data_IF_912704010459
#
_entry.id   IF_912704010459
#
_cell.length_a   1.000
_cell.length_b   1.000
_cell.length_c   1.000
_cell.angle_alpha   90.00
_cell.angle_beta   90.00
_cell.angle_gamma   90.00
#
_symmetry.space_group_name_H-M   'P 1'
#
loop_
_entity.id
_entity.type
_entity.pdbx_description
1 polymer ?
#
# COMPACT_ATOMS: atom_id res chain seq x y z
N UNK A 1 -7.06 -18.22 -41.24
CA UNK A 1 -6.25 -17.41 -41.88
C UNK A 1 -6.43 -15.69 -40.91
N UNK A 2 -5.94 -15.61 -39.75
CA UNK A 2 -6.78 -14.52 -38.75
C UNK A 2 -6.35 -13.35 -39.30
N UNK A 3 -7.81 -12.54 -40.12
CA UNK A 3 -7.78 -11.42 -39.85
C UNK A 3 -7.16 -10.21 -39.54
N UNK A 4 -6.11 -9.39 -40.07
CA UNK A 4 -5.60 -8.12 -39.36
C UNK A 4 -5.41 -7.04 -40.54
N UNK A 5 -5.96 -5.97 -39.12
CA UNK A 5 -6.11 -4.69 -38.99
C UNK A 5 -4.82 -4.05 -38.27
N UNK A 6 -5.44 -2.87 -39.11
CA UNK A 6 -3.66 -1.49 -38.74
C UNK A 6 -4.30 -0.71 -38.39
N UNK A 7 -3.57 -0.14 -37.07
CA UNK A 7 -3.51 1.38 -36.61
C UNK A 7 -2.81 2.31 -36.36
N UNK A 8 -2.93 2.96 -37.24
CA UNK A 8 -0.98 4.23 -37.31
C UNK A 8 -1.34 5.25 -36.18
N UNK A 9 -1.03 5.47 -35.37
CA UNK A 9 -0.64 6.43 -34.03
C UNK A 9 0.60 7.19 -34.19
N UNK A 10 0.17 8.54 -34.67
CA UNK A 10 1.40 9.63 -35.00
C UNK A 10 2.48 9.28 -35.65
N UNK A 11 1.94 8.13 -36.82
CA UNK A 11 2.82 7.43 -37.30
C UNK A 11 3.69 5.90 -36.72
N UNK A 12 3.29 5.94 -35.75
CA UNK A 12 3.79 4.42 -35.35
C UNK A 12 2.51 3.19 -35.54
N UNK A 13 2.67 2.35 -36.11
CA UNK A 13 1.84 1.14 -36.92
C UNK A 13 1.47 0.47 -35.67
N UNK A 14 0.33 -0.12 -34.96
CA UNK A 14 0.31 -1.45 -34.47
C UNK A 14 -1.05 -2.23 -35.49
N UNK A 15 -0.43 -3.50 -34.75
CA UNK A 15 -1.73 -4.67 -35.55
C UNK A 15 -2.34 -5.23 -34.17
N UNK A 16 -3.36 -5.38 -35.02
CA UNK A 16 -4.76 -5.78 -34.08
C UNK A 16 -5.22 -6.91 -35.38
N UNK A 17 -5.47 -8.08 -34.60
CA UNK A 17 -6.83 -9.31 -34.75
C UNK A 17 -7.61 -8.97 -34.89
N UNK A 18 -8.75 -10.04 -35.23
CA UNK A 18 -10.11 -9.62 -35.09
C UNK A 18 -10.35 -9.90 -33.27
N UNK A 19 -9.93 -11.26 -33.06
CA UNK A 19 -9.76 -11.60 -31.89
C UNK A 19 -9.90 -10.52 -30.57
N UNK A 20 -8.78 -9.77 -30.78
CA UNK A 20 -8.05 -8.55 -29.92
C UNK A 20 -9.62 -7.34 -30.14
N UNK A 21 -9.84 -7.12 -31.56
CA UNK A 21 -10.44 -5.91 -31.35
C UNK A 21 -12.04 -6.44 -30.42
N UNK A 22 -12.82 -7.98 -31.07
CA UNK A 22 -13.83 -8.21 -30.74
C UNK A 22 -13.94 -8.21 -28.71
N UNK A 23 -12.18 -8.50 -28.20
CA UNK A 23 -12.58 -8.65 -26.75
C UNK A 23 -13.49 -8.04 -26.05
N UNK A 24 -13.21 -6.70 -26.14
CA UNK A 24 -14.16 -5.46 -25.44
C UNK A 24 -15.29 -4.62 -26.35
N UNK A 25 -15.88 -5.84 -26.88
CA UNK A 25 -16.87 -5.34 -27.90
C UNK A 25 -18.14 -5.22 -26.95
N UNK A 26 -19.03 -3.54 -27.57
CA UNK A 26 -18.66 -3.27 -28.81
C UNK A 26 -17.59 -1.83 -28.12
N UNK A 27 -16.49 -1.55 -29.43
CA UNK A 27 -15.97 -0.52 -29.16
C UNK A 27 -15.78 0.15 -30.52
N UNK A 28 -14.69 1.53 -30.39
CA UNK A 28 -13.98 1.94 -31.85
C UNK A 28 -14.10 0.96 -32.80
N UNK A 29 -13.04 0.31 -32.59
CA UNK A 29 -12.18 -0.69 -33.60
C UNK A 29 -13.16 -1.62 -34.04
N UNK A 30 -14.56 -2.02 -33.25
CA UNK A 30 -15.83 -3.15 -33.57
C UNK A 30 -16.59 -2.02 -35.14
N UNK A 31 -16.50 -1.18 -34.46
CA UNK A 31 -17.53 -0.27 -35.87
C UNK A 31 -16.71 0.44 -36.67
N UNK A 32 -15.69 0.49 -37.01
CA UNK A 32 -14.83 0.63 -37.83
C UNK A 32 -14.28 -0.47 -38.90
N UNK A 33 -13.82 -1.79 -38.38
CA UNK A 33 -13.06 -2.09 -38.94
C UNK A 33 -13.93 -3.70 -39.40
N UNK A 34 -15.31 -4.02 -38.39
CA UNK A 34 -15.91 -5.27 -38.71
C UNK A 34 -17.65 -4.46 -39.13
N UNK A 35 -17.66 -2.76 -38.85
CA UNK A 35 -18.96 -2.39 -39.44
C UNK A 35 -19.19 -2.31 -41.33
N UNK A 36 -19.71 -1.29 -41.48
CA UNK A 36 -20.05 -0.93 -43.04
C UNK A 36 -19.27 0.46 -43.19
N UNK A 37 -18.32 0.97 -42.74
CA UNK A 37 -17.42 1.88 -42.73
C UNK A 37 -16.54 1.60 -44.08
N UNK A 38 -15.76 2.84 -44.50
CA UNK A 38 -14.73 2.80 -45.56
C UNK A 38 -13.85 2.15 -45.10
N UNK A 39 -12.98 2.13 -44.49
CA UNK A 39 -12.12 1.83 -43.11
C UNK A 39 -12.34 -0.16 -43.28
N UNK A 40 -12.97 -0.73 -43.10
CA UNK A 40 -13.56 -1.80 -43.26
C UNK A 40 -13.14 -2.14 -44.47
N UNK A 41 -12.54 -1.68 -45.60
CA UNK A 41 -12.40 -2.13 -47.00
C UNK A 41 -10.86 -2.22 -46.51
N UNK A 42 -10.14 -1.03 -46.08
CA UNK A 42 -8.80 -0.64 -46.13
C UNK A 42 -7.98 -1.43 -45.22
N UNK A 43 -8.71 -1.76 -44.26
CA UNK A 43 -8.30 -2.57 -42.80
C UNK A 43 -7.39 -1.58 -41.89
N UNK A 44 -6.85 -0.32 -42.40
CA UNK A 44 -6.10 0.53 -41.57
C UNK A 44 -6.89 1.57 -41.20
N UNK A 45 -6.56 2.14 -40.34
CA UNK A 45 -6.97 3.81 -39.43
C UNK A 45 -5.62 4.47 -38.90
N UNK A 46 -5.75 5.90 -38.82
CA UNK A 46 -4.70 6.45 -38.49
C UNK A 46 -5.32 7.42 -37.53
N UNK A 47 -4.59 7.75 -36.43
CA UNK A 47 -5.24 8.60 -35.08
C UNK A 47 -4.04 9.30 -34.72
N UNK A 48 -4.98 10.28 -33.63
CA UNK A 48 -3.63 11.65 -32.91
C UNK A 48 -3.54 10.80 -31.58
N UNK A 49 -3.48 9.69 -31.13
CA UNK A 49 -3.20 9.56 -30.12
C UNK A 49 -1.98 8.88 -29.67
N UNK A 50 -1.60 8.96 -28.34
CA UNK A 50 -0.26 8.20 -27.79
C UNK A 50 0.04 6.98 -28.03
N UNK A 51 1.23 6.75 -29.47
CA UNK A 51 1.19 5.14 -29.02
C UNK A 51 2.01 4.60 -27.96
N UNK A 52 2.57 5.40 -26.88
CA UNK A 52 3.09 4.33 -26.01
C UNK A 52 1.55 4.10 -24.69
N UNK A 53 1.01 4.64 -24.68
CA UNK A 53 -0.50 4.77 -24.17
C UNK A 53 -1.17 3.71 -24.84
N UNK A 54 -0.62 3.59 -26.24
CA UNK A 54 -1.86 2.39 -26.98
C UNK A 54 -1.53 1.23 -26.59
N UNK A 55 -0.10 1.15 -26.38
CA UNK A 55 0.69 -0.10 -26.47
C UNK A 55 0.09 -0.91 -25.11
N UNK A 56 -0.65 -0.22 -24.11
CA UNK A 56 -1.26 -0.86 -22.89
C UNK A 56 -2.54 -1.48 -23.15
N UNK A 57 -2.99 -0.61 -24.07
CA UNK A 57 -4.52 -0.92 -24.43
C UNK A 57 -4.26 -2.15 -25.62
N UNK A 58 -3.26 -2.46 -26.48
CA UNK A 58 -2.96 -3.87 -27.05
C UNK A 58 -2.77 -4.98 -26.00
N UNK A 59 -1.86 -4.67 -25.01
CA UNK A 59 -1.99 -5.49 -24.58
C UNK A 59 -3.43 -5.77 -23.70
N UNK A 60 -4.24 -4.99 -22.99
CA UNK A 60 -5.74 -5.53 -22.75
C UNK A 60 -6.46 -5.75 -23.50
N UNK A 61 -6.51 -5.27 -24.82
CA UNK A 61 -7.33 -6.31 -26.04
C UNK A 61 -6.51 -8.00 -26.29
N UNK A 62 -5.28 -7.85 -26.09
CA UNK A 62 -4.91 -9.45 -25.93
C UNK A 62 -5.21 -10.19 -24.43
N UNK A 63 -5.67 -9.88 -23.33
CA UNK A 63 -6.43 -10.01 -22.41
C UNK A 63 -5.30 -10.50 -20.91
N UNK A 64 -4.33 -9.95 -21.42
CA UNK A 64 -2.97 -9.13 -20.27
C UNK A 64 -3.94 -8.41 -18.92
N UNK A 65 -3.97 -8.47 -18.06
CA UNK A 65 -4.12 -8.08 -17.07
C UNK A 65 -2.69 -6.93 -16.77
N UNK A 66 -3.66 -5.58 -17.52
CA UNK A 66 -2.93 -4.49 -17.40
C UNK A 66 -2.44 -3.36 -16.01
N UNK A 67 -3.22 -4.03 -14.98
CA UNK A 67 -2.95 -3.11 -13.72
C UNK A 67 -2.59 -4.27 -12.74
N UNK A 68 -1.64 -3.44 -11.76
CA UNK A 68 -0.82 -2.55 -11.39
C UNK A 68 -0.13 -1.97 -12.66
N UNK A 69 -0.22 -0.40 -12.89
CA UNK A 69 0.73 -0.23 -13.88
C UNK A 69 2.45 -0.14 -13.65
N UNK A 70 3.06 -0.51 -13.71
CA UNK A 70 4.62 -0.37 -13.42
C UNK A 70 5.28 0.45 -14.14
N UNK A 71 6.10 0.90 -13.32
CA UNK A 71 7.23 1.95 -14.04
C UNK A 71 7.43 1.38 -15.10
N UNK A 72 7.98 0.47 -15.50
CA UNK A 72 8.49 -0.39 -17.29
C UNK A 72 7.45 -0.14 -18.15
N UNK A 73 6.00 -0.13 -17.97
CA UNK A 73 5.24 0.12 -18.85
C UNK A 73 4.76 1.53 -18.93
N UNK A 74 5.08 2.56 -18.07
CA UNK A 74 4.55 4.27 -17.80
C UNK A 74 5.39 4.50 -18.68
N UNK A 75 5.18 5.28 -19.70
CA UNK A 75 6.17 6.24 -20.66
C UNK A 75 6.55 7.24 -19.59
N UNK A 76 7.98 7.65 -20.40
CA UNK A 76 8.81 8.13 -19.47
C UNK A 76 9.20 9.63 -18.83
N UNK A 77 8.00 9.86 -19.87
CA UNK A 77 7.34 11.43 -20.09
C UNK A 77 6.06 11.72 -18.87
N UNK A 78 5.76 10.12 -18.59
CA UNK A 78 4.51 10.51 -17.54
C UNK A 78 4.57 10.21 -15.90
N UNK A 79 4.04 10.57 -14.80
CA UNK A 79 3.98 10.00 -13.77
C UNK A 79 3.03 8.94 -13.76
N UNK A 80 2.80 8.21 -12.88
CA UNK A 80 1.56 7.02 -12.49
C UNK A 80 0.28 7.87 -12.65
N UNK A 81 -0.18 9.03 -12.24
CA UNK A 81 -1.52 9.25 -12.06
C UNK A 81 -1.85 9.90 -13.34
N UNK A 82 -0.76 10.74 -13.98
CA UNK A 82 -1.09 11.21 -15.35
C UNK A 82 -1.25 9.70 -16.48
N UNK A 83 -0.64 8.84 -16.59
CA UNK A 83 -0.73 7.86 -17.62
C UNK A 83 -1.96 6.99 -16.89
N UNK A 84 -2.41 6.83 -15.46
CA UNK A 84 -3.72 6.56 -15.72
C UNK A 84 -4.71 7.41 -16.06
N UNK A 85 -4.87 8.39 -15.76
CA UNK A 85 -5.68 9.23 -16.42
C UNK A 85 -5.46 9.45 -17.54
N UNK A 86 -4.57 9.59 -18.61
CA UNK A 86 -4.61 9.95 -20.05
C UNK A 86 -5.22 8.06 -20.40
N UNK A 87 -4.79 7.27 -20.00
CA UNK A 87 -5.60 5.63 -20.43
C UNK A 87 -6.53 5.89 -20.33
N UNK A 88 -7.35 6.49 -19.02
CA UNK A 88 -8.91 6.46 -19.03
C UNK A 88 -9.54 7.18 -20.04
N UNK A 89 -8.34 8.22 -20.78
CA UNK A 89 -9.33 8.95 -21.43
C UNK A 89 -9.11 8.63 -22.88
N UNK A 90 -8.33 7.70 -22.99
CA UNK A 90 -8.08 7.22 -24.15
C UNK A 90 -8.81 5.70 -24.41
N UNK A 91 -9.19 4.79 -23.41
CA UNK A 91 -10.11 4.18 -22.92
C UNK A 91 -11.82 4.64 -23.23
N UNK A 92 -11.71 5.53 -23.08
CA UNK A 92 -13.00 6.42 -23.13
C UNK A 92 -13.40 6.39 -24.99
N UNK A 93 -12.48 7.24 -25.26
CA UNK A 93 -12.22 7.40 -26.63
C UNK A 93 -12.70 6.29 -27.51
N UNK A 94 -11.92 4.99 -26.91
CA UNK A 94 -12.23 3.86 -27.78
C UNK A 94 -13.42 3.14 -27.17
N UNK A 95 -14.54 3.76 -26.49
CA UNK A 95 -15.43 3.06 -26.07
C UNK A 95 -15.26 1.54 -25.64
N UNK A 96 -13.96 1.40 -24.72
CA UNK A 96 -13.19 0.07 -24.01
C UNK A 96 -14.10 0.10 -22.62
N UNK A 97 -15.36 -0.32 -22.44
CA UNK A 97 -15.81 -0.31 -21.41
C UNK A 97 -15.64 -1.13 -20.26
N UNK A 98 -15.12 -1.75 -20.74
CA UNK A 98 -14.53 -3.55 -19.70
C UNK A 98 -13.04 -2.56 -19.27
N UNK A 99 -12.42 -1.95 -20.08
CA UNK A 99 -10.86 -0.82 -19.67
C UNK A 99 -11.38 0.30 -18.56
N UNK A 100 -12.35 1.01 -18.91
CA UNK A 100 -12.66 1.82 -18.33
C UNK A 100 -13.32 1.48 -16.73
N UNK A 101 -14.10 0.38 -16.69
CA UNK A 101 -14.51 -0.26 -15.48
C UNK A 101 -13.50 -1.06 -14.68
N UNK A 102 -12.40 -1.02 -15.58
CA UNK A 102 -11.34 -1.44 -14.73
C UNK A 102 -10.23 -0.34 -14.04
N UNK A 103 -10.38 0.41 -14.91
CA UNK A 103 -9.98 1.84 -14.30
C UNK A 103 -10.76 2.44 -13.38
N UNK A 104 -11.99 2.75 -13.32
CA UNK A 104 -12.79 3.24 -12.32
C UNK A 104 -13.14 2.57 -11.11
N UNK A 105 -12.61 1.34 -11.10
CA UNK A 105 -13.04 0.20 -9.73
C UNK A 105 -12.08 1.10 -8.50
N UNK A 106 -12.78 1.24 -7.53
CA UNK A 106 -12.46 1.89 -6.44
C UNK A 106 -11.51 0.57 -5.75
N UNK A 107 -9.80 0.77 -6.15
CA UNK A 107 -9.07 0.04 -6.09
C UNK A 107 -7.96 0.27 -7.41
N UNK A 108 -8.32 0.97 -8.56
CA UNK A 108 -7.05 1.24 -9.45
C UNK A 108 -6.71 2.67 -9.58
N UNK A 109 -7.56 3.92 -8.57
CA UNK A 109 -6.56 5.11 -8.21
C UNK A 109 -5.99 5.32 -7.06
N UNK A 110 -4.79 4.52 -7.00
CA UNK A 110 -3.59 4.64 -6.07
C UNK A 110 -2.82 4.58 -6.58
N UNK A 111 -1.35 5.34 -6.51
CA UNK A 111 0.03 4.57 -6.11
C UNK A 111 0.06 3.78 -5.10
N UNK A 112 -0.05 2.35 -5.68
CA UNK A 112 0.10 1.49 -4.48
C UNK A 112 0.40 0.35 -5.48
N UNK A 113 1.76 -0.67 -5.81
CA UNK A 113 2.10 -1.51 -6.37
C UNK A 113 1.76 -2.46 -5.58
N UNK A 114 0.33 -3.32 -5.78
CA UNK A 114 0.28 -4.97 -4.64
C UNK A 114 0.16 -4.55 -3.17
N UNK A 115 0.25 -3.08 -2.56
CA UNK A 115 0.13 -3.00 -1.35
C UNK A 115 -1.13 -2.70 -0.86
N UNK A 116 -2.62 -2.21 -1.51
CA UNK A 116 -3.53 -2.12 -0.83
C UNK A 116 -4.56 -3.70 -0.96
N UNK A 117 -3.85 -4.60 -1.88
CA UNK A 117 -4.09 -6.31 -1.90
C UNK A 117 -3.79 -7.00 -1.07
N UNK A 118 -2.24 -6.51 -0.64
CA UNK A 118 -1.82 -7.14 0.89
C UNK A 118 -2.16 -6.70 2.03
N UNK A 119 -2.90 -5.23 1.99
CA UNK A 119 -3.84 -5.18 3.44
C UNK A 119 -5.20 -6.27 3.80
N UNK A 120 -5.60 -5.78 2.36
CA UNK A 120 -6.86 -6.31 2.15
C UNK A 120 -7.01 -8.12 2.28
N UNK A 121 -5.60 -8.46 1.51
CA UNK A 121 -5.93 -9.94 1.92
C UNK A 121 -5.08 -10.48 3.44
N UNK A 122 -4.18 -9.50 4.49
CA UNK A 122 -3.99 -10.32 5.28
C UNK A 122 -5.22 -9.65 6.29
N UNK A 123 -5.86 -8.92 5.72
CA UNK A 123 -7.09 -8.91 6.71
C UNK A 123 -8.34 -9.67 6.31
N UNK A 124 -8.27 -10.44 5.25
CA UNK A 124 -9.22 -11.13 4.42
C UNK A 124 -8.94 -12.47 5.33
N UNK A 125 -7.33 -12.88 5.48
CA UNK A 125 -6.66 -13.86 5.97
C UNK A 125 -6.54 -14.55 7.22
N UNK A 126 -6.51 -13.10 8.15
CA UNK A 126 -6.85 -12.80 9.54
C UNK A 126 -8.40 -12.82 9.70
N UNK A 127 -9.05 -12.32 9.08
CA UNK A 127 -10.94 -12.27 9.34
C UNK A 127 -11.53 -12.99 7.92
N UNK A 128 -10.84 -14.07 7.87
CA UNK A 128 -12.29 -15.54 7.82
C UNK A 128 -13.00 -15.57 8.59
N UNK A 129 -13.48 -14.69 9.38
CA UNK A 129 -15.17 -14.47 9.90
C UNK A 129 -14.65 -13.37 11.13
N UNK A 130 -13.71 -12.68 11.29
CA UNK A 130 -14.20 -12.04 12.66
C UNK A 130 -14.14 -10.30 12.55
N UNK A 131 -15.08 -9.65 13.46
CA UNK A 131 -15.13 -8.54 13.22
C UNK A 131 -13.65 -7.51 13.51
N UNK A 132 -13.81 -6.07 13.02
CA UNK A 132 -12.49 -5.24 13.49
C UNK A 132 -12.69 -4.46 13.95
N UNK A 133 -11.96 -3.71 14.53
CA UNK A 133 -12.58 -2.69 15.73
C UNK A 133 -11.52 -1.33 15.23
N UNK A 134 -12.29 -0.43 15.08
CA UNK A 134 -11.21 1.49 14.76
C UNK A 134 -10.89 1.73 16.18
N UNK A 135 -9.45 1.99 15.83
CA UNK A 135 -8.85 2.34 17.18
C UNK A 135 -9.32 3.53 17.91
N UNK A 136 -9.89 4.27 17.04
CA UNK A 136 -11.05 5.83 17.81
C UNK A 136 -12.14 4.95 18.70
N UNK A 137 -12.58 4.37 18.36
CA UNK A 137 -13.94 3.67 19.10
C UNK A 137 -13.44 2.42 20.37
N UNK A 138 -12.50 2.21 19.94
CA UNK A 138 -11.76 1.48 21.29
C UNK A 138 -11.19 2.31 22.34
N UNK A 139 -11.07 4.01 21.83
CA UNK A 139 -10.11 4.93 23.08
C UNK A 139 -11.72 5.74 23.25
N UNK A 140 -12.92 5.83 22.46
CA UNK A 140 -14.05 6.26 22.94
C UNK A 140 -14.90 5.24 23.64
N UNK A 141 -14.77 4.15 23.86
CA UNK A 141 -15.03 3.06 24.91
C UNK A 141 -16.54 2.35 23.80
N UNK A 142 -16.60 2.50 22.12
CA UNK A 142 -18.04 2.35 21.54
C UNK A 142 -17.13 1.00 20.78
N UNK A 143 -17.52 0.34 21.99
CA UNK A 143 -16.69 -1.21 21.12
C UNK A 143 -18.00 -1.54 20.09
N UNK A 144 -18.32 -2.74 19.18
CA UNK A 144 -19.21 -3.46 18.69
C UNK A 144 -19.54 -4.57 19.63
N UNK A 145 -20.76 -4.91 19.45
CA UNK A 145 -21.60 -6.22 20.17
C UNK A 145 -20.69 -7.14 20.20
N UNK A 146 -20.33 -7.54 21.28
CA UNK A 146 -19.29 -9.24 21.44
C UNK A 146 -18.22 -8.37 21.49
N UNK A 147 -17.33 -7.60 21.15
CA UNK A 147 -16.29 -7.09 21.73
C UNK A 147 -15.44 -6.83 23.12
N UNK A 148 -14.98 -7.59 23.74
CA UNK A 148 -14.59 -7.06 25.00
C UNK A 148 -13.52 -6.36 24.90
N UNK A 149 -12.83 -5.29 25.85
CA UNK A 149 -11.61 -5.03 26.41
C UNK A 149 -11.54 -5.37 27.61
N UNK A 150 -9.88 -5.98 28.15
CA UNK A 150 -9.82 -6.07 29.58
C UNK A 150 -8.55 -5.98 29.66
N UNK A 151 -8.17 -6.89 30.81
CA UNK A 151 -6.76 -7.57 31.15
C UNK A 151 -6.39 -8.27 30.71
N UNK A 152 -7.02 -8.87 29.38
CA UNK A 152 -6.68 -9.76 28.35
C UNK A 152 -6.15 -9.34 26.91
N UNK A 153 -6.50 -8.20 26.81
CA UNK A 153 -6.55 -7.32 25.80
C UNK A 153 -8.06 -7.08 24.88
N UNK A 154 -8.02 -7.27 23.33
CA UNK A 154 -9.14 -6.46 22.86
C UNK A 154 -9.94 -8.00 21.88
N UNK A 155 -10.54 -8.34 22.36
CA UNK A 155 -10.84 -9.53 21.85
C UNK A 155 -12.69 -9.98 21.74
N UNK A 156 -13.04 -11.33 21.38
CA UNK A 156 -14.16 -11.67 21.65
C UNK A 156 -14.30 -13.38 22.38
N UNK A 157 -15.27 -13.53 23.17
CA UNK A 157 -14.98 -14.57 24.32
C UNK A 157 -16.51 -15.72 23.14
N UNK A 158 -16.21 -16.78 22.53
CA UNK A 158 -16.35 -17.66 21.65
C UNK A 158 -16.50 -19.00 22.62
N UNK A 159 -17.04 -19.79 22.89
CA UNK A 159 -17.35 -20.99 23.69
C UNK A 159 -16.22 -20.81 24.48
N UNK A 160 -15.97 -20.04 25.46
CA UNK A 160 -15.13 -19.73 26.93
C UNK A 160 -13.83 -19.84 26.32
N UNK A 161 -13.49 -19.88 24.86
CA UNK A 161 -12.19 -19.71 24.44
C UNK A 161 -12.13 -17.49 23.66
N UNK A 162 -10.85 -17.54 24.59
CA UNK A 162 -10.26 -15.80 24.06
C UNK A 162 -10.16 -16.06 22.80
N UNK A 163 -10.45 -15.03 21.40
CA UNK A 163 -10.36 -14.77 20.28
C UNK A 163 -9.68 -13.31 20.02
N UNK A 164 -8.50 -13.14 19.94
CA UNK A 164 -8.10 -11.45 19.97
C UNK A 164 -8.60 -10.89 18.60
N UNK A 165 -8.94 -9.63 18.33
CA UNK A 165 -9.92 -8.88 17.62
C UNK A 165 -8.58 -8.30 16.99
N UNK A 166 -8.76 -7.94 15.27
CA UNK A 166 -7.88 -6.60 14.26
C UNK A 166 -8.00 -5.25 15.00
N UNK A 167 -7.66 -4.59 15.19
CA UNK A 167 -7.80 -3.37 16.01
C UNK A 167 -7.26 -2.68 14.75
N UNK A 168 -8.20 -1.34 13.78
CA UNK A 168 -7.41 -0.63 12.67
C UNK A 168 -7.15 0.86 12.87
N UNK A 169 -6.57 1.25 12.52
CA UNK A 169 -5.81 2.93 12.75
C UNK A 169 -5.35 3.60 11.56
N UNK A 170 -5.83 4.97 11.37
CA UNK A 170 -4.56 5.44 10.19
C UNK A 170 -4.01 6.85 11.01
N UNK A 171 -3.23 7.03 10.04
CA UNK A 171 -2.52 8.56 11.38
C UNK A 171 -1.76 8.35 11.93
N UNK A 172 -1.41 7.31 12.36
CA UNK A 172 -0.59 6.56 13.70
C UNK A 172 1.19 6.94 13.24
N UNK A 173 1.69 7.35 14.31
CA UNK A 173 3.12 7.93 14.10
C UNK A 173 3.78 6.26 14.76
N UNK A 174 5.19 5.89 14.04
CA UNK A 174 5.40 4.66 14.48
C UNK A 174 6.92 4.84 14.36
N UNK A 175 7.88 4.53 15.44
CA UNK A 175 9.53 4.95 15.65
C UNK A 175 9.77 3.49 15.67
N UNK A 176 11.42 3.15 15.20
CA UNK A 176 11.52 2.15 15.06
C UNK A 176 13.55 2.16 15.68
N UNK A 177 14.03 1.88 16.48
CA UNK A 177 15.18 1.74 16.63
C UNK A 177 15.75 0.40 15.92
N UNK A 178 16.86 0.62 15.44
CA UNK A 178 17.84 -0.64 15.29
C UNK A 178 18.42 -1.21 16.10
N UNK A 179 17.77 -2.74 16.35
CA UNK A 179 18.60 -3.26 17.64
C UNK A 179 18.81 -4.37 16.70
N UNK A 180 20.28 -4.84 17.33
CA UNK A 180 20.92 -6.19 16.66
C UNK A 180 20.35 -7.29 17.52
N UNK A 181 19.45 -7.48 18.07
CA UNK A 181 18.34 -8.60 18.24
C UNK A 181 17.57 -8.59 17.16
N UNK A 182 17.51 -8.61 16.16
CA UNK A 182 16.31 -9.03 15.31
C UNK A 182 14.92 -8.61 15.35
N UNK A 183 14.20 -8.61 16.44
CA UNK A 183 13.45 -8.17 17.04
C UNK A 183 13.15 -6.28 16.97
N UNK A 184 12.43 -6.32 15.62
CA UNK A 184 11.49 -5.36 16.05
C UNK A 184 10.93 -4.23 17.05
N UNK A 185 11.42 -3.92 18.04
CA UNK A 185 10.66 -3.23 18.96
C UNK A 185 10.41 -1.68 18.37
N UNK A 186 9.52 -1.65 18.24
CA UNK A 186 8.80 -0.32 17.91
C UNK A 186 7.62 0.23 18.44
N UNK A 187 7.69 2.04 18.86
CA UNK A 187 6.50 2.29 19.71
C UNK A 187 5.54 2.66 18.61
N UNK A 188 4.02 2.42 18.84
CA UNK A 188 3.34 3.08 18.02
C UNK A 188 2.31 4.20 19.18
N UNK A 189 2.08 5.40 18.66
CA UNK A 189 1.53 6.59 19.06
C UNK A 189 0.50 7.08 18.29
N UNK A 190 -0.72 7.47 18.59
CA UNK A 190 -2.01 8.84 18.00
C UNK A 190 -1.38 9.91 18.76
N UNK A 191 -0.82 10.56 17.39
CA UNK A 191 -0.40 12.29 17.49
C UNK A 191 -1.47 13.12 17.96
N UNK A 192 -2.51 12.98 17.99
CA UNK A 192 -3.88 13.51 18.54
C UNK A 192 -4.20 12.75 20.29
N UNK A 193 -4.07 11.65 20.23
CA UNK A 193 -4.21 10.72 21.63
C UNK A 193 -3.05 10.84 22.56
N UNK A 194 -1.75 11.52 22.36
CA UNK A 194 -0.57 10.95 22.61
C UNK A 194 -0.32 11.35 23.63
N UNK A 195 -1.05 12.36 24.63
CA UNK A 195 -0.76 12.61 26.08
C UNK A 195 -1.62 11.56 27.26
N UNK A 196 -2.97 11.77 26.46
CA UNK A 196 -3.78 10.83 27.53
C UNK A 196 -3.91 9.38 26.99
N UNK A 197 -3.12 8.68 26.11
CA UNK A 197 -2.89 7.20 25.29
C UNK A 197 -2.53 6.27 26.98
N UNK A 198 -1.85 6.49 27.44
CA UNK A 198 -2.02 5.43 28.63
C UNK A 198 -2.84 5.40 29.63
N UNK A 199 -3.08 6.57 30.03
CA UNK A 199 -4.29 6.69 30.65
C UNK A 199 -6.24 6.18 30.50
N UNK A 200 -5.62 6.76 28.68
CA UNK A 200 -7.52 5.83 27.49
C UNK A 200 -7.40 4.71 28.35
N UNK A 201 -6.23 3.92 27.75
CA UNK A 201 -6.23 2.81 27.86
C UNK A 201 -6.45 1.66 29.12
N UNK A 202 -5.69 2.51 30.44
CA UNK A 202 -6.05 2.34 31.65
C UNK A 202 -7.24 1.52 31.79
N UNK A 203 -8.34 2.65 31.57
CA UNK A 203 -9.03 3.14 31.58
C UNK A 203 -10.11 2.11 31.29
N UNK A 204 -9.63 2.00 30.06
CA UNK A 204 -10.22 0.40 29.44
C UNK A 204 -10.08 -1.13 29.91
N UNK A 205 -8.62 -0.92 31.00
CA UNK A 205 -9.07 -2.05 31.79
C UNK A 205 -7.63 -2.55 30.99
N UNK A 206 -6.92 -2.06 29.51
CA UNK A 206 -6.10 -2.72 29.19
C UNK A 206 -4.38 -2.13 29.76
N UNK A 207 -3.32 -3.13 30.09
CA UNK A 207 -2.39 -2.65 30.49
C UNK A 207 -1.32 -2.71 29.72
N UNK A 208 -1.33 -2.58 28.52
CA UNK A 208 -0.15 -2.01 27.59
C UNK A 208 0.82 -1.75 27.94
N UNK A 209 1.36 -2.44 27.54
CA UNK A 209 2.99 -1.37 27.95
C UNK A 209 3.74 -0.33 26.99
N UNK A 210 3.56 0.63 27.92
CA UNK A 210 3.78 1.73 27.33
C UNK A 210 5.52 2.12 27.53
N UNK A 211 5.79 3.09 26.60
CA UNK A 211 6.92 4.02 26.81
C UNK A 211 6.62 5.53 26.49
N UNK A 212 8.08 6.16 26.44
CA UNK A 212 7.72 7.81 26.27
C UNK A 212 8.92 7.85 25.21
N UNK A 213 8.91 8.96 24.40
CA UNK A 213 9.87 9.37 23.12
C UNK A 213 9.85 10.79 22.80
N UNK A 214 10.83 11.20 22.49
CA UNK A 214 11.25 13.03 22.34
C UNK A 214 10.57 12.80 20.47
N UNK A 215 9.45 13.25 19.71
CA UNK A 215 9.96 13.55 18.48
C UNK A 215 9.70 15.12 18.26
N UNK A 216 10.45 15.84 17.13
CA UNK A 216 10.10 17.59 16.97
C UNK A 216 9.68 18.34 18.52
N UNK A 217 10.90 17.65 19.67
CA UNK A 217 10.36 18.84 20.82
C UNK A 217 9.07 18.14 21.65
N UNK A 218 8.18 17.31 20.98
CA UNK A 218 7.21 17.10 22.04
C UNK A 218 7.32 15.60 22.51
N UNK A 219 6.92 15.55 23.03
CA UNK A 219 6.75 14.26 24.13
C UNK A 219 5.96 13.23 24.08
N UNK A 220 5.87 12.26 23.86
CA UNK A 220 4.69 11.19 22.96
C UNK A 220 4.76 9.91 24.00
N UNK A 221 3.89 9.57 24.35
CA UNK A 221 3.76 8.16 24.99
C UNK A 221 2.55 7.21 24.37
N UNK A 222 3.66 6.39 24.10
CA UNK A 222 3.48 5.35 23.00
C UNK A 222 3.71 3.68 23.45
N UNK A 223 2.71 2.80 22.70
CA UNK A 223 2.73 1.44 22.97
C UNK A 223 3.93 1.44 22.27
N UNK A 224 4.35 0.04 23.45
CA UNK A 224 5.07 -0.81 22.72
C UNK A 224 4.74 -2.18 21.99
N UNK A 225 5.37 -2.31 21.28
CA UNK A 225 4.30 -3.24 19.96
C UNK A 225 5.89 -4.17 18.87
N UNK A 226 5.45 -5.05 18.59
CA UNK A 226 6.25 -6.17 17.73
C UNK A 226 5.85 -6.40 16.32
N UNK A 227 6.13 -5.85 15.41
CA UNK A 227 5.64 -6.71 14.52
C UNK A 227 5.95 -8.00 13.88
N UNK A 228 4.92 -8.38 13.77
CA UNK A 228 4.84 -10.06 13.33
C UNK A 228 5.65 -10.37 12.19
N UNK A 229 6.59 -11.47 12.18
CA UNK A 229 7.07 -11.94 10.69
C UNK A 229 6.49 -11.94 9.79
N UNK A 230 5.07 -12.43 9.87
CA UNK A 230 3.78 -12.56 8.99
C UNK A 230 3.69 -11.27 8.67
N UNK A 231 3.92 -10.42 9.12
CA UNK A 231 2.97 -8.84 9.07
C UNK A 231 3.19 -8.69 7.53
N UNK A 232 1.96 -8.28 6.97
CA UNK A 232 2.21 -7.41 5.88
C UNK A 232 2.23 -6.20 5.81
N UNK A 233 3.68 -5.71 5.57
CA UNK A 233 4.02 -4.73 5.90
C UNK A 233 4.92 -3.73 4.74
N UNK A 234 4.71 -2.32 4.39
CA UNK A 234 4.99 -1.81 3.50
C UNK A 234 6.19 -0.83 3.74
N UNK A 235 6.50 0.00 2.81
CA UNK A 235 7.82 1.25 3.21
C UNK A 235 7.57 1.74 2.06
N UNK A 236 7.15 3.37 1.59
CA UNK A 236 6.58 4.02 0.87
C UNK A 236 6.62 3.04 -0.81
N UNK A 237 5.36 2.07 -0.31
CA UNK A 237 4.99 1.07 -1.10
C UNK A 237 6.01 0.11 -1.58
N UNK A 238 6.80 -0.10 -0.56
CA UNK A 238 8.04 -1.04 -0.96
C UNK A 238 7.32 -2.30 -0.33
N UNK A 239 7.10 -3.35 -0.62
CA UNK A 239 7.24 -4.75 -0.02
C UNK A 239 8.13 -5.18 1.22
N UNK A 240 7.83 -5.53 2.42
CA UNK A 240 9.13 -5.37 3.53
C UNK A 240 8.68 -6.78 4.46
N UNK A 241 7.84 -7.51 3.62
CA UNK A 241 7.12 -8.45 4.71
C UNK A 241 8.64 -9.43 5.02
N UNK A 242 8.93 -9.52 6.55
CA UNK A 242 9.82 -10.80 7.15
C UNK A 242 11.39 -10.06 6.93
N UNK A 243 11.41 -8.66 6.30
CA UNK A 243 12.64 -7.98 5.88
C UNK A 243 13.09 -6.73 6.86
N UNK A 244 12.41 -6.66 7.41
CA UNK A 244 12.59 -5.00 8.39
C UNK A 244 13.70 -5.10 8.99
N UNK A 245 13.61 -6.05 10.14
CA UNK A 245 15.08 -6.64 10.98
C UNK A 245 15.91 -6.26 10.25
N UNK A 246 16.38 -7.42 9.69
CA UNK A 246 18.13 -7.43 8.71
C UNK A 246 18.12 -5.85 8.13
N UNK A 247 17.41 -5.06 7.39
CA UNK A 247 17.07 -4.30 6.57
C UNK A 247 17.59 -2.87 7.12
N UNK A 248 16.79 -2.52 8.23
CA UNK A 248 17.45 -1.71 9.47
C UNK A 248 19.04 -1.72 9.47
N UNK A 249 19.56 -2.49 10.03
CA UNK A 249 20.71 -2.54 10.52
C UNK A 249 21.66 -2.23 8.88
N UNK A 250 21.61 -3.19 8.03
CA UNK A 250 21.79 -2.53 6.44
C UNK A 250 21.98 -1.06 6.28
N UNK A 251 20.79 -0.32 6.31
CA UNK A 251 20.49 1.06 6.28
C UNK A 251 20.95 2.14 6.83
N UNK A 252 20.99 1.88 8.54
CA UNK A 252 21.66 2.38 9.42
C UNK A 252 23.20 2.84 9.14
N UNK A 253 23.61 1.37 8.84
CA UNK A 253 25.26 1.39 8.86
C UNK A 253 25.95 2.13 7.54
N UNK A 254 25.07 1.76 6.54
CA UNK A 254 25.79 2.53 5.09
C UNK A 254 25.14 4.13 5.06
N UNK A 255 24.02 3.84 5.90
CA UNK A 255 23.81 5.76 5.97
C UNK A 255 24.78 6.65 6.82
N UNK A 256 25.35 5.82 7.47
CA UNK A 256 26.18 6.22 8.59
C UNK A 256 27.77 6.57 7.95
N UNK A 257 28.26 5.81 6.91
CA UNK A 257 29.52 6.16 5.90
C UNK A 257 29.17 6.87 5.08
N UNK A 258 30.31 8.01 4.77
CA UNK A 258 30.12 9.01 4.41
C UNK A 258 30.41 8.78 3.09
N UNK A 259 30.40 7.78 1.81
CA UNK A 259 30.69 7.38 0.86
C UNK A 259 29.24 7.95 0.00
N UNK A 260 29.63 9.40 -0.53
CA UNK A 260 28.91 10.26 -0.83
C UNK A 260 29.62 9.21 -2.77
N UNK A 261 28.40 8.82 -3.38
CA UNK A 261 28.29 8.83 -4.94
C UNK A 261 29.18 7.52 -5.47
N UNK A 262 28.87 6.80 -4.36
CA UNK A 262 29.06 4.92 -4.87
C UNK A 262 27.97 4.73 -5.70
N UNK A 263 27.81 4.39 -7.56
CA UNK A 263 26.85 4.05 -8.01
C UNK A 263 26.33 2.43 -7.64
N UNK A 264 26.34 2.57 -6.33
CA UNK A 264 25.47 0.69 -5.58
C UNK A 264 24.63 0.42 -6.70
N UNK A 265 24.63 -0.19 -8.05
CA UNK A 265 23.33 -0.86 -8.69
C UNK A 265 22.79 -1.75 -8.11
N UNK A 266 23.79 -2.45 -6.80
CA UNK A 266 22.77 -3.33 -5.72
C UNK A 266 21.98 -2.93 -4.80
N UNK A 267 22.25 -2.02 -4.41
CA UNK A 267 21.14 -1.69 -3.17
C UNK A 267 19.73 -1.89 -3.76
N UNK A 268 18.83 -3.07 -3.10
CA UNK A 268 17.72 -3.12 -3.00
C UNK A 268 16.89 -1.92 -2.67
N UNK A 269 15.26 -1.79 -3.25
CA UNK A 269 14.65 -0.71 -2.83
C UNK A 269 14.20 -0.42 -1.69
N UNK A 270 14.04 -1.23 -0.70
CA UNK A 270 13.90 -1.24 0.57
C UNK A 270 14.69 -0.69 1.70
N UNK A 271 16.04 -1.16 1.22
CA UNK A 271 17.24 -0.41 1.67
C UNK A 271 17.16 0.96 1.50
N UNK A 272 17.15 1.46 0.22
CA UNK A 272 16.86 2.83 -0.63
C UNK A 272 16.22 3.65 0.73
N UNK A 273 15.06 3.01 0.31
CA UNK A 273 13.71 3.76 1.40
C UNK A 273 13.80 4.09 2.74
N UNK A 274 14.37 2.86 3.48
CA UNK A 274 14.73 3.05 4.29
C UNK A 274 16.13 4.25 4.75
N UNK A 275 17.15 4.51 3.91
CA UNK A 275 17.87 4.81 3.96
C UNK A 275 17.66 7.01 3.56
N UNK A 276 16.82 6.72 3.00
CA UNK A 276 16.16 8.29 2.90
C UNK A 276 15.22 8.67 3.87
N UNK A 277 14.32 7.87 4.36
CA UNK A 277 13.58 8.01 6.15
C UNK A 277 14.56 8.16 7.31
N UNK A 278 16.04 7.50 7.56
CA UNK A 278 17.18 7.45 8.02
C UNK A 278 17.51 9.24 8.16
N UNK A 279 17.65 9.26 6.88
CA UNK A 279 18.85 10.61 6.44
C UNK A 279 18.01 12.22 7.15
N UNK A 280 16.36 11.59 6.75
CA UNK A 280 15.60 13.25 6.81
C UNK A 280 15.01 13.13 8.55
N UNK A 281 15.42 12.38 9.25
CA UNK A 281 15.34 12.45 10.53
C UNK A 281 16.67 12.94 11.16
N UNK A 282 16.17 14.14 11.71
CA UNK A 282 17.36 14.63 12.80
C UNK A 282 18.24 14.35 13.87
N UNK A 283 17.60 12.88 14.72
CA UNK A 283 18.50 12.30 15.33
C UNK A 283 19.27 11.25 14.68
N UNK A 284 18.99 10.96 13.82
CA UNK A 284 19.69 9.69 13.06
C UNK A 284 19.79 8.49 14.03
N UNK A 285 18.98 8.33 15.02
CA UNK A 285 19.06 7.13 15.90
C UNK A 285 17.59 6.42 15.98
N UNK A 286 17.03 6.90 15.19
CA UNK A 286 15.84 6.08 14.93
C UNK A 286 14.75 6.13 13.38
N UNK A 287 14.48 5.16 13.19
CA UNK A 287 13.41 5.62 11.79
C UNK A 287 12.03 6.20 12.41
N UNK A 288 11.76 6.94 11.59
CA UNK A 288 10.29 7.63 11.93
C UNK A 288 9.35 7.50 11.20
N UNK A 289 7.99 6.95 10.79
CA UNK A 289 7.17 6.68 10.03
C UNK A 289 5.51 7.26 10.37
N UNK A 290 5.12 7.52 9.27
CA UNK A 290 3.65 7.82 9.38
C UNK A 290 2.68 6.37 8.92
N UNK A 291 2.16 6.13 9.83
CA UNK A 291 1.28 4.67 9.37
C UNK A 291 0.35 5.22 8.22
N UNK A 292 0.10 5.64 7.68
CA UNK A 292 -1.21 5.89 6.88
C UNK A 292 -2.30 4.56 7.42
N UNK A 293 -2.25 3.55 6.95
CA UNK A 293 -3.34 2.70 7.76
C UNK A 293 -2.17 1.32 8.55
N UNK A 294 -2.72 0.83 9.46
CA UNK A 294 -2.11 0.23 10.37
C UNK A 294 -3.40 -1.07 11.38
N UNK A 295 -2.94 -1.66 10.94
CA UNK A 295 -3.21 -3.28 11.63
C UNK A 295 -2.60 -3.75 13.03
N UNK A 296 -3.35 -3.99 14.06
CA UNK A 296 -2.75 -4.61 15.25
C UNK A 296 -3.70 -5.57 16.04
N UNK A 297 -3.33 -5.96 17.08
CA UNK A 297 -3.73 -6.57 17.78
C UNK A 297 -3.54 -6.31 19.69
N UNK A 298 -4.09 -6.60 20.44
CA UNK A 298 -3.70 -6.16 21.96
C UNK A 298 -4.50 -7.64 22.44
N UNK A 299 -2.78 -8.72 23.02
CA UNK A 299 -3.43 -9.80 22.70
C UNK A 299 -2.74 -10.39 24.30
N UNK A 300 -2.88 -11.47 25.14
CA UNK A 300 -2.30 -12.39 26.20
C UNK A 300 -0.84 -12.61 25.68
N UNK A 301 0.52 -12.20 26.09
CA UNK A 301 1.27 -12.41 26.03
C UNK A 301 1.63 -13.79 27.32
N UNK A 302 2.34 -14.87 27.23
CA UNK A 302 2.87 -16.15 27.76
C UNK A 302 4.17 -15.38 28.59
N UNK A 303 4.65 -13.98 27.82
CA UNK A 303 5.87 -13.20 28.69
C UNK A 303 5.20 -12.26 29.16
N UNK A 304 6.39 -11.83 30.50
CA UNK A 304 6.00 -10.49 30.98
C UNK A 304 6.65 -9.50 29.39
N UNK A 305 5.68 -8.50 29.73
CA UNK A 305 4.52 -8.43 30.13
C UNK A 305 3.22 -8.90 29.51
N UNK A 306 2.24 -9.53 30.54
CA UNK A 306 1.36 -10.30 30.58
C UNK A 306 0.21 -9.58 29.12
N UNK A 307 0.23 -8.77 28.70
CA UNK A 307 -0.37 -7.93 27.10
C UNK A 307 0.84 -7.70 25.97
N UNK A 308 1.03 -7.80 25.26
CA UNK A 308 1.49 -7.41 23.77
C UNK A 308 0.65 -6.74 22.74
N UNK A 309 1.24 -6.07 22.21
CA UNK A 309 0.85 -5.34 20.95
C UNK A 309 1.34 -6.07 19.61
N UNK A 310 0.81 -6.59 18.64
CA UNK A 310 1.17 -7.01 17.77
C UNK A 310 0.66 -6.51 16.52
N UNK A 311 1.67 -5.93 16.03
CA UNK A 311 1.79 -5.36 14.26
C UNK A 311 1.23 -6.25 13.34
N UNK A 312 -0.28 -6.08 12.32
CA UNK A 312 -0.43 -7.71 12.10
C UNK A 312 0.13 -7.08 10.40
N UNK A 313 -0.44 -5.82 9.94
CA UNK A 313 0.12 -4.77 8.12
C UNK A 313 0.00 -3.67 8.82
N UNK A 314 0.78 -2.92 7.88
CA UNK A 314 0.82 -1.74 7.93
C UNK A 314 1.14 -1.05 6.57
N UNK A 315 0.98 0.15 6.55
CA UNK A 315 1.65 0.69 5.37
C UNK A 315 2.51 2.15 6.09
N UNK A 316 3.67 2.30 5.93
CA UNK A 316 4.23 2.74 6.60
C UNK A 316 5.14 3.83 4.93
N UNK A 317 4.83 5.41 5.65
CA UNK A 317 5.84 6.57 4.32
C UNK A 317 6.53 7.17 5.11
N UNK A 318 7.34 7.45 4.46
CA UNK A 318 7.82 8.47 5.09
C UNK A 318 7.34 9.84 6.02
N UNK A 319 7.84 10.67 6.63
CA UNK A 319 7.08 11.78 7.00
C UNK A 319 7.08 13.06 5.85
N UNK A 320 7.97 12.66 5.23
CA UNK A 320 8.05 13.93 4.17
C UNK A 320 6.97 13.59 2.75
N UNK A 321 7.13 12.06 2.58
CA UNK A 321 5.60 11.31 1.41
C UNK A 321 4.29 12.12 2.30
N UNK A 322 4.33 11.76 3.51
CA UNK A 322 3.12 11.98 3.86
C UNK A 322 2.48 13.40 4.03
N UNK A 323 3.25 14.02 4.26
CA UNK A 323 2.94 15.86 4.16
C UNK A 323 3.18 16.70 2.49
N UNK A 324 3.61 15.65 1.82
CA UNK A 324 3.42 16.28 0.33
C UNK A 324 2.25 15.90 -0.45
N UNK A 325 1.23 14.97 0.76
CA UNK A 325 0.00 14.60 -0.01
C UNK A 325 -1.01 15.52 0.67
N UNK A 326 -0.81 16.28 1.60
CA UNK A 326 -1.71 17.18 2.39
C UNK A 326 -1.57 18.67 1.61
N UNK A 327 -0.57 18.74 0.83
CA UNK A 327 -0.45 19.93 0.08
C UNK A 327 -1.13 19.79 -1.45
#
# INVERSE_FOLDING_TARGET
>A
MMDKYTVTLRGEPFTLYRDQIEFDSPNYFTSIFLGDFAESQTRSVELSRSPNLFRIIVNYLSGYTILPLTATVIPTDMTFDMARTNLLRDAEFFGLRGLVALLHAPGASSNSPQTVQSLAVAYQSLALGHQVVQFGDLLRGNLPPGVLCDNRGVGSLQSEKWYPIPIKASGMIVVDWPNPDLVVKTTLTDPLAHETLSATLTRRGLQVPMTTYHLDGTLFQAMLCTILPSAHVTVDGIDAVGMLGETYSRASASASSNVDGGKDSNIDGLTRALQRIWKAEDTKQSFVYAAEEIVFTIRPSAKSPPIEVCILAARFVSRANAASRLL
#
